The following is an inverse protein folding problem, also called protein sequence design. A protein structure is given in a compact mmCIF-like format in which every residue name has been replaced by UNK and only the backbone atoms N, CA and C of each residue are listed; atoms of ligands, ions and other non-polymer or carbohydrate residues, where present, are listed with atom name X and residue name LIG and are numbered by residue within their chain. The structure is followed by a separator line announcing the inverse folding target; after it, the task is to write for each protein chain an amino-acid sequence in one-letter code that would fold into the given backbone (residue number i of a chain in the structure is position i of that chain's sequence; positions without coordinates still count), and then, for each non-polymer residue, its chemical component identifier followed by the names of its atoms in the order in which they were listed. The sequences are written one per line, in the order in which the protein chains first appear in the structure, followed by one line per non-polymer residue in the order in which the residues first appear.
data_IF_866244696506
#
_entry.id   IF_866244696506
#
_cell.length_a   1.000
_cell.length_b   1.000
_cell.length_c   1.000
_cell.angle_alpha   90.00
_cell.angle_beta   90.00
_cell.angle_gamma   90.00
#
_symmetry.space_group_name_H-M   'P 1'
#
loop_
_entity.id
_entity.type
_entity.pdbx_description
1 polymer ?
#
# COMPACT_ATOMS: atom_id res chain seq x y z
N UNK A 1 59.98 -48.15 53.65
CA UNK A 1 60.50 -47.18 52.45
C UNK A 1 59.63 -46.99 51.41
N UNK A 2 58.51 -46.02 51.46
CA UNK A 2 57.90 -46.55 50.28
C UNK A 2 57.36 -44.96 50.34
N UNK A 3 57.94 -44.09 48.60
CA UNK A 3 57.79 -43.17 48.23
C UNK A 3 56.53 -42.92 47.77
N UNK A 4 55.08 -41.90 48.00
CA UNK A 4 54.27 -41.81 47.53
C UNK A 4 54.33 -40.83 46.78
N UNK A 5 54.17 -40.83 44.96
CA UNK A 5 53.99 -39.31 44.04
C UNK A 5 52.81 -38.87 44.17
N UNK A 6 52.52 -37.80 44.28
CA UNK A 6 51.28 -37.36 44.41
C UNK A 6 51.76 -36.80 43.00
N UNK A 7 50.36 -37.20 42.51
CA UNK A 7 50.34 -36.58 40.30
C UNK A 7 49.05 -34.84 40.82
N UNK A 8 49.66 -33.70 40.21
CA UNK A 8 48.84 -32.94 40.93
C UNK A 8 47.83 -32.65 39.14
N UNK A 9 47.30 -33.14 39.13
CA UNK A 9 46.37 -32.69 37.66
C UNK A 9 45.74 -31.15 37.43
N UNK A 10 46.56 -30.73 36.49
CA UNK A 10 46.12 -29.39 36.22
C UNK A 10 44.85 -29.23 35.30
N UNK A 11 43.54 -28.59 36.02
CA UNK A 11 42.37 -28.78 34.81
C UNK A 11 42.19 -27.41 34.29
N UNK A 12 42.75 -27.47 33.20
CA UNK A 12 42.77 -26.31 32.27
C UNK A 12 41.27 -25.92 31.75
N UNK A 13 40.59 -25.25 32.29
CA UNK A 13 39.13 -24.79 32.26
C UNK A 13 39.18 -23.77 30.73
N UNK A 14 38.87 -24.28 29.94
CA UNK A 14 38.67 -23.58 28.48
C UNK A 14 37.31 -22.95 28.82
N UNK A 15 37.36 -21.75 28.82
CA UNK A 15 35.95 -20.58 28.87
C UNK A 15 35.39 -20.78 27.49
N UNK A 16 34.90 -21.31 26.53
CA UNK A 16 34.05 -21.09 24.77
C UNK A 16 33.36 -19.54 25.70
N UNK A 17 33.96 -18.89 25.09
CA UNK A 17 33.09 -17.69 25.30
C UNK A 17 32.20 -16.99 23.74
N UNK A 18 31.16 -17.54 23.64
CA UNK A 18 30.37 -17.48 22.39
C UNK A 18 29.95 -16.68 22.00
N UNK A 19 30.41 -15.87 21.14
CA UNK A 19 30.15 -14.11 20.77
C UNK A 19 28.70 -14.25 19.88
N UNK A 20 27.55 -13.74 20.50
CA UNK A 20 26.41 -13.68 20.02
C UNK A 20 26.77 -12.80 18.85
N UNK A 21 26.77 -12.91 17.89
CA UNK A 21 26.78 -11.92 16.41
C UNK A 21 25.20 -11.20 16.58
N UNK A 22 25.48 -10.02 16.36
CA UNK A 22 23.90 -9.62 16.76
C UNK A 22 23.56 -9.91 14.98
N UNK A 23 22.60 -10.58 14.56
CA UNK A 23 22.21 -10.25 13.13
C UNK A 23 21.77 -8.96 13.32
N UNK A 24 22.01 -7.98 11.91
CA UNK A 24 20.96 -6.59 11.62
C UNK A 24 20.08 -6.80 11.27
N UNK A 25 19.02 -6.16 12.17
CA UNK A 25 17.54 -6.23 12.12
C UNK A 25 17.41 -5.80 11.00
N UNK A 26 16.12 -7.09 10.02
CA UNK A 26 16.01 -6.69 8.62
C UNK A 26 15.35 -5.16 8.70
N UNK A 27 15.62 -4.23 7.84
CA UNK A 27 14.68 -3.08 7.84
C UNK A 27 13.27 -3.75 7.40
N UNK A 28 12.00 -3.41 8.33
CA UNK A 28 10.99 -3.40 7.81
C UNK A 28 10.62 -3.29 6.61
N UNK A 29 10.35 -4.29 5.36
CA UNK A 29 9.60 -4.38 3.85
C UNK A 29 8.72 -2.95 4.29
N UNK A 30 8.31 -1.93 3.26
CA UNK A 30 7.99 -0.92 3.50
C UNK A 30 6.11 -1.34 2.94
N UNK A 31 5.39 -0.89 3.64
CA UNK A 31 4.17 -1.80 3.40
C UNK A 31 3.57 -1.03 1.81
N UNK A 32 3.09 -2.13 1.39
CA UNK A 32 2.76 -1.97 -0.12
C UNK A 32 1.57 -0.90 -0.12
N UNK A 33 1.22 0.12 -0.66
CA UNK A 33 0.06 0.71 -0.94
C UNK A 33 -0.60 0.13 -1.32
N UNK A 34 -1.86 0.16 -0.29
CA UNK A 34 -3.63 -0.53 -1.10
C UNK A 34 -4.35 0.97 -1.30
N UNK A 35 -5.31 0.97 -2.07
CA UNK A 35 -7.20 1.57 -2.57
C UNK A 35 -7.94 1.51 -1.39
N UNK A 36 -7.61 -0.28 -0.82
CA UNK A 36 -8.93 -0.55 -0.07
C UNK A 36 -9.21 0.71 0.93
N UNK A 37 -10.45 0.95 1.13
CA UNK A 37 -10.59 1.85 1.88
C UNK A 37 -10.56 3.61 1.70
N UNK A 38 -10.22 4.11 0.87
CA UNK A 38 -9.67 4.95 0.19
C UNK A 38 -10.76 5.81 -0.72
N UNK A 39 -10.53 7.21 -0.24
CA UNK A 39 -11.26 8.58 -1.17
C UNK A 39 -10.29 9.19 -1.49
N UNK A 40 -11.12 9.71 -3.06
CA UNK A 40 -9.97 10.53 -3.85
C UNK A 40 -11.41 11.54 -4.22
N UNK A 41 -10.63 12.76 -4.60
CA UNK A 41 -11.34 13.81 -5.04
C UNK A 41 -10.66 14.51 -6.56
N UNK A 42 -10.63 14.42 -7.78
CA UNK A 42 -10.55 14.83 -8.78
C UNK A 42 -11.49 16.00 -9.75
N UNK A 43 -10.70 16.36 -10.58
CA UNK A 43 -11.85 17.03 -11.50
C UNK A 43 -11.80 16.62 -12.91
N UNK A 44 -12.24 16.51 -13.60
CA UNK A 44 -12.92 15.18 -14.93
C UNK A 44 -12.59 16.31 -16.00
N UNK A 45 -11.99 16.18 -17.12
CA UNK A 45 -12.02 16.44 -18.49
C UNK A 45 -12.98 17.44 -18.88
N UNK A 46 -14.18 17.33 -18.33
CA UNK A 46 -15.28 18.34 -18.63
C UNK A 46 -15.63 19.11 -17.73
N UNK A 47 -14.45 19.21 -16.78
CA UNK A 47 -14.90 20.25 -15.47
C UNK A 47 -15.95 19.68 -14.39
N UNK A 48 -16.06 18.17 -14.64
CA UNK A 48 -16.96 17.98 -13.67
C UNK A 48 -16.24 17.54 -12.44
N UNK A 49 -16.56 17.84 -10.91
CA UNK A 49 -15.60 17.45 -9.80
C UNK A 49 -16.31 16.33 -9.20
N UNK A 50 -15.53 15.50 -9.22
CA UNK A 50 -15.71 14.08 -8.75
C UNK A 50 -15.23 13.65 -7.27
N UNK A 51 -16.06 12.72 -6.67
CA UNK A 51 -15.63 11.65 -5.69
C UNK A 51 -15.54 10.54 -5.83
N UNK A 52 -14.61 9.41 -5.76
CA UNK A 52 -14.59 8.67 -6.24
C UNK A 52 -13.85 7.58 -4.42
N UNK A 53 -14.87 6.41 -4.08
CA UNK A 53 -14.38 6.12 -2.60
C UNK A 53 -14.07 4.45 -3.47
N UNK A 54 -13.60 3.64 -2.61
CA UNK A 54 -13.03 2.22 -3.10
C UNK A 54 -13.03 1.73 -1.84
N UNK A 55 -14.06 0.74 -1.78
CA UNK A 55 -14.41 -0.34 -0.49
C UNK A 55 -13.24 -1.30 -0.47
N UNK A 56 -13.23 -2.11 0.65
CA UNK A 56 -12.33 -2.78 1.29
C UNK A 56 -12.20 -4.23 0.54
N UNK A 57 -13.00 -4.27 -0.53
CA UNK A 57 -13.30 -5.18 -1.64
C UNK A 57 -12.32 -4.62 -2.80
N UNK A 58 -12.28 -3.78 -2.90
CA UNK A 58 -11.76 -3.03 -4.08
C UNK A 58 -12.78 -2.70 -5.33
N UNK A 59 -13.56 -2.65 -5.07
CA UNK A 59 -15.03 -1.69 -5.57
C UNK A 59 -14.91 -0.52 -5.56
N UNK A 60 -15.03 0.02 -6.44
CA UNK A 60 -14.93 1.81 -6.76
C UNK A 60 -16.27 2.41 -7.06
N UNK A 61 -16.68 3.15 -6.40
CA UNK A 61 -17.55 4.35 -6.96
C UNK A 61 -17.24 5.48 -7.13
N UNK A 62 -18.09 6.27 -8.33
CA UNK A 62 -17.30 7.95 -8.41
C UNK A 62 -18.63 8.66 -8.60
N UNK A 63 -18.76 9.75 -8.24
CA UNK A 63 -20.42 10.32 -7.95
C UNK A 63 -19.53 12.07 -8.15
N UNK A 64 -20.93 12.83 -8.76
CA UNK A 64 -20.19 14.24 -8.72
C UNK A 64 -20.31 14.59 -7.22
N UNK A 65 -19.50 15.80 -7.11
CA UNK A 65 -19.60 16.31 -5.56
C UNK A 65 -21.09 17.08 -5.49
N UNK A 66 -22.10 17.04 -6.08
CA UNK A 66 -23.46 17.21 -6.15
C UNK A 66 -24.02 15.67 -5.93
N UNK A 67 -23.43 14.79 -6.07
CA UNK A 67 -24.12 13.39 -5.75
C UNK A 67 -24.43 12.44 -6.54
N UNK A 68 -24.20 12.72 -7.97
CA UNK A 68 -24.64 12.29 -9.13
C UNK A 68 -23.71 10.92 -9.06
N UNK A 69 -24.44 9.94 -9.59
CA UNK A 69 -23.44 8.69 -9.70
C UNK A 69 -22.78 8.78 -11.56
N UNK A 70 -21.55 8.53 -11.53
CA UNK A 70 -21.01 8.92 -12.53
C UNK A 70 -20.19 7.77 -13.01
N UNK A 71 -20.00 6.53 -12.11
CA UNK A 71 -19.26 5.39 -12.76
C UNK A 71 -19.11 4.70 -11.55
N UNK A 72 -18.61 3.40 -11.60
CA UNK A 72 -18.49 2.32 -10.83
C UNK A 72 -18.09 0.94 -11.25
N UNK A 73 -17.32 0.49 -11.03
CA UNK A 73 -16.61 -1.23 -11.05
C UNK A 73 -15.06 -1.74 -9.98
N UNK A 74 -14.26 -2.27 -10.25
CA UNK A 74 -13.64 -2.32 -9.82
C UNK A 74 -11.88 -2.08 -9.69
N UNK A 75 -11.26 -2.23 -8.52
CA UNK A 75 -10.19 -1.71 -7.86
C UNK A 75 -8.75 -2.50 -7.65
N UNK A 76 -7.70 -2.70 -8.81
CA UNK A 76 -6.67 -3.69 -7.87
C UNK A 76 -5.25 -2.86 -8.18
N UNK A 77 -4.50 -2.69 -7.04
CA UNK A 77 -2.78 -2.09 -7.26
C UNK A 77 -2.03 -3.37 -7.81
N UNK A 78 -1.56 -3.06 -9.19
CA UNK A 78 -0.48 -3.57 -9.83
C UNK A 78 0.94 -3.03 -9.85
N UNK A 79 1.80 -3.41 -9.04
CA UNK A 79 3.01 -3.00 -8.87
C UNK A 79 2.68 -1.36 -8.07
N UNK A 80 3.16 -0.06 -8.72
CA UNK A 80 3.03 1.21 -8.17
C UNK A 80 1.70 2.25 -9.24
N UNK A 81 0.68 1.09 -9.81
CA UNK A 81 -0.26 1.30 -10.32
C UNK A 81 -1.23 1.00 -9.65
N UNK A 82 -2.17 2.09 -9.44
CA UNK A 82 -4.30 2.12 -9.83
C UNK A 82 -4.07 1.69 -10.84
N UNK A 83 -5.48 0.39 -10.71
CA UNK A 83 -6.11 0.27 -12.12
C UNK A 83 -7.24 -0.51 -12.06
N UNK A 84 -8.41 0.18 -12.84
CA UNK A 84 -9.84 0.27 -12.64
C UNK A 84 -10.44 -0.48 -13.80
N UNK A 85 -11.16 -1.20 -13.57
CA UNK A 85 -12.07 -1.66 -14.79
C UNK A 85 -13.64 -1.28 -14.42
N UNK A 86 -13.89 0.26 -15.08
CA UNK A 86 -15.21 0.36 -15.25
C UNK A 86 -16.50 -0.74 -15.32
N UNK A 87 -17.97 -0.67 -15.08
CA UNK A 87 -18.58 -1.70 -15.65
C UNK A 87 -20.07 -1.13 -16.23
N UNK A 88 -19.56 -0.03 -16.44
CA UNK A 88 -20.20 1.51 -17.01
C UNK A 88 -19.95 1.60 -18.34
N UNK A 89 -18.61 1.33 -19.04
CA UNK A 89 -18.04 1.81 -20.00
C UNK A 89 -17.09 0.23 -20.85
N UNK A 90 -16.92 0.45 -21.81
CA UNK A 90 -16.17 -0.70 -22.37
C UNK A 90 -15.00 -0.66 -22.87
N UNK A 91 -14.24 0.10 -21.93
CA UNK A 91 -12.67 0.77 -22.16
C UNK A 91 -11.62 -0.16 -21.81
N UNK A 92 -12.38 -1.06 -20.78
CA UNK A 92 -11.46 -2.20 -20.63
C UNK A 92 -10.86 -2.11 -18.97
N UNK A 93 -9.58 -2.15 -18.72
CA UNK A 93 -8.92 -1.64 -17.60
C UNK A 93 -8.14 -0.25 -17.88
N UNK A 94 -7.99 0.74 -17.14
CA UNK A 94 -7.25 2.00 -17.12
C UNK A 94 -6.11 1.58 -15.51
N UNK A 95 -4.86 1.55 -16.16
CA UNK A 95 -4.37 1.73 -14.96
C UNK A 95 -3.48 3.24 -14.71
N UNK A 96 -3.55 4.08 -13.43
CA UNK A 96 -3.02 5.04 -13.01
C UNK A 96 -1.75 4.93 -12.37
N UNK A 97 -0.94 5.79 -12.44
CA UNK A 97 0.27 6.02 -11.64
C UNK A 97 -0.53 6.04 -10.42
N UNK A 98 0.69 6.03 -9.25
CA UNK A 98 -0.23 6.02 -7.70
C UNK A 98 1.19 5.81 -6.91
N UNK A 99 1.22 6.34 -5.79
CA UNK A 99 1.55 6.82 -4.50
C UNK A 99 0.73 6.67 -3.31
N UNK A 100 1.67 6.38 -2.06
CA UNK A 100 1.33 6.55 -0.74
C UNK A 100 0.89 7.96 -0.85
N UNK A 101 -0.22 8.77 0.02
CA UNK A 101 -0.67 9.84 0.22
C UNK A 101 -1.52 9.80 1.24
N UNK A 102 -0.81 10.91 2.03
CA UNK A 102 -1.62 11.01 3.70
C UNK A 102 -3.09 11.41 2.75
N UNK A 103 -4.29 12.06 4.28
CA UNK A 103 -5.44 12.91 3.70
C UNK A 103 -5.33 14.20 3.49
N UNK A 104 -5.67 14.92 2.60
CA UNK A 104 -5.47 16.11 2.20
C UNK A 104 -4.09 16.34 0.93
N UNK A 105 -3.38 15.22 1.12
CA UNK A 105 -2.29 15.30 -0.16
C UNK A 105 -2.74 15.39 -1.08
N UNK A 106 -2.04 16.24 -2.52
CA UNK A 106 -2.32 16.06 -3.91
C UNK A 106 -1.00 15.63 -4.80
N UNK A 107 -1.15 14.60 -5.47
CA UNK A 107 -0.53 14.61 -6.75
C UNK A 107 -1.08 14.47 -8.15
N UNK A 108 0.06 14.69 -9.34
CA UNK A 108 -0.37 14.96 -10.28
C UNK A 108 -0.24 13.01 -11.02
N UNK A 109 -1.49 12.42 -11.46
CA UNK A 109 -1.52 10.97 -11.89
C UNK A 109 -1.19 11.07 -13.25
N UNK A 110 -0.71 9.96 -14.38
CA UNK A 110 -0.62 9.65 -15.16
C UNK A 110 -1.36 8.01 -15.70
N UNK A 111 -2.21 8.31 -16.40
CA UNK A 111 -3.06 6.96 -16.93
C UNK A 111 -2.05 6.37 -18.04
N UNK A 112 -2.30 4.62 -17.99
CA UNK A 112 -1.58 3.82 -19.23
C UNK A 112 -2.03 4.36 -20.53
N UNK A 113 -2.77 5.14 -21.08
CA UNK A 113 -3.90 6.09 -22.28
C UNK A 113 -3.12 7.70 -22.06
N UNK A 114 -2.24 7.73 -21.13
CA UNK A 114 -1.91 9.31 -21.59
C UNK A 114 -2.38 9.93 -21.39
N UNK A 115 -3.53 9.90 -20.02
CA UNK A 115 -4.43 10.73 -19.60
C UNK A 115 -3.71 11.26 -17.94
N UNK A 116 -3.63 12.69 -17.94
CA UNK A 116 -3.25 13.32 -16.80
C UNK A 116 -4.61 13.90 -15.53
N UNK A 117 -4.06 13.65 -14.66
CA UNK A 117 -5.58 14.31 -13.18
C UNK A 117 -4.20 14.50 -12.49
N UNK A 118 -5.09 15.34 -11.54
CA UNK A 118 -5.06 16.12 -10.10
C UNK A 118 -5.83 15.32 -9.40
N UNK A 119 -5.05 14.32 -8.37
CA UNK A 119 -6.26 14.15 -7.38
C UNK A 119 -5.56 14.05 -6.43
N UNK A 120 -6.67 14.23 -5.15
CA UNK A 120 -6.44 14.83 -3.50
C UNK A 120 -6.74 13.72 -3.09
N UNK A 121 -6.14 13.26 -1.84
CA UNK A 121 -6.26 11.86 -0.94
C UNK A 121 -7.24 12.96 -0.29
N UNK A 122 -9.05 12.40 0.17
CA UNK A 122 -9.72 12.32 1.45
C UNK A 122 -9.83 11.64 2.14
N UNK A 123 -10.40 12.01 3.72
CA UNK A 123 -10.95 10.69 4.19
C UNK A 123 -11.68 10.26 3.92
N UNK A 124 -11.81 9.17 4.32
CA UNK A 124 -12.60 7.62 3.64
C UNK A 124 -14.03 7.77 3.72
N UNK A 125 -14.86 7.87 2.52
CA UNK A 125 -16.35 7.68 2.58
C UNK A 125 -16.73 6.83 2.12
N UNK A 126 -17.78 5.86 2.83
CA UNK A 126 -18.53 5.07 2.06
C UNK A 126 -19.68 5.28 1.14
N UNK A 127 -19.16 4.78 0.15
CA UNK A 127 -20.49 4.83 -1.23
C UNK A 127 -21.34 3.58 -1.11
N UNK A 128 -22.98 4.06 -1.48
CA UNK A 128 -23.15 2.88 -1.86
C UNK A 128 -23.96 3.62 -3.82
N UNK A 129 -24.28 1.97 -4.48
CA UNK A 129 -25.12 2.54 -5.69
C UNK A 129 -26.38 3.01 -5.04
N UNK A 130 -26.79 4.06 -5.95
CA UNK A 130 -27.68 4.71 -6.45
C UNK A 130 -28.93 3.31 -6.36
N UNK A 131 -30.15 3.66 -5.87
CA UNK A 131 -31.16 2.76 -6.36
C UNK A 131 -32.33 2.45 -7.25
#
# INVERSE_FOLDING_TARGET
MRLTFCLTTASVLVTCSSVLAAQPAAKPAAAVFQLDETSWTYTAKDGTKVQESIDAKGNFIAQSTAGKHLDHGTSVMKSDKACFTSLMTKEGEVCWTTKPLAVGQTFDTTSDKGEKLTVTRVAYVPMSMPK
#
